data_IF_302094322742
#
_entry.id   IF_302094322742
#
_cell.length_a   1.000
_cell.length_b   1.000
_cell.length_c   1.000
_cell.angle_alpha   90.00
_cell.angle_beta   90.00
_cell.angle_gamma   90.00
#
_symmetry.space_group_name_H-M   'P 1'
#
loop_
_entity.id
_entity.type
_entity.pdbx_description
1 polymer ?
#
# COMPACT_ATOMS: atom_id res chain seq x y z
N UNK A 1 58.56 32.61 21.96
CA UNK A 1 56.91 32.68 20.60
C UNK A 1 56.62 31.60 20.76
N UNK A 2 55.54 31.20 20.97
CA UNK A 2 54.90 30.53 21.31
C UNK A 2 53.44 30.53 20.16
N UNK A 3 53.35 29.42 19.16
CA UNK A 3 52.79 29.70 18.31
C UNK A 3 51.68 28.74 18.49
N UNK A 4 50.19 29.11 19.00
CA UNK A 4 48.88 28.92 19.19
C UNK A 4 48.25 28.23 17.61
N UNK A 5 48.21 27.08 17.75
CA UNK A 5 47.64 26.01 16.28
C UNK A 5 46.18 26.01 17.49
N UNK A 6 45.51 26.99 16.15
CA UNK A 6 44.02 26.97 16.47
C UNK A 6 43.60 25.53 15.36
N UNK A 7 43.05 24.36 16.24
CA UNK A 7 42.57 23.29 15.20
C UNK A 7 40.97 23.54 14.95
N UNK A 8 40.66 24.04 14.02
CA UNK A 8 39.64 24.05 13.54
C UNK A 8 38.78 22.78 13.58
N UNK A 9 38.00 22.31 14.43
CA UNK A 9 37.00 21.55 14.94
C UNK A 9 35.80 21.34 13.29
N UNK A 10 35.61 20.36 12.50
CA UNK A 10 34.92 20.42 11.45
C UNK A 10 33.72 19.29 11.85
N UNK A 11 33.16 20.05 12.63
CA UNK A 11 31.74 19.43 13.01
C UNK A 11 30.98 19.18 11.34
N UNK A 12 30.98 17.77 10.89
CA UNK A 12 30.94 16.87 10.08
C UNK A 12 28.97 16.67 10.64
N UNK A 13 27.97 17.50 10.41
CA UNK A 13 26.54 17.21 10.55
C UNK A 13 26.24 15.74 9.48
N UNK A 14 26.37 14.64 9.70
CA UNK A 14 25.71 13.24 9.12
C UNK A 14 24.17 13.55 9.33
N UNK A 15 23.30 14.42 8.62
CA UNK A 15 22.12 14.36 8.35
C UNK A 15 21.91 12.88 8.12
N UNK A 16 21.98 12.25 8.90
CA UNK A 16 20.66 10.77 8.70
C UNK A 16 20.08 11.27 7.72
N UNK A 17 19.59 11.24 6.72
CA UNK A 17 18.35 10.90 6.00
C UNK A 17 17.23 9.47 7.07
N UNK A 18 16.82 9.78 7.62
CA UNK A 18 15.91 8.59 8.29
C UNK A 18 14.94 8.09 6.74
N UNK A 19 15.21 7.54 6.10
CA UNK A 19 14.05 6.94 5.19
C UNK A 19 12.85 6.47 5.58
N UNK A 20 11.54 7.38 6.64
CA UNK A 20 10.69 6.90 6.72
C UNK A 20 10.23 5.68 5.98
N UNK A 21 9.80 4.47 6.85
CA UNK A 21 9.20 3.15 5.61
C UNK A 21 8.43 3.66 5.16
N UNK A 22 8.19 3.69 3.74
CA UNK A 22 6.89 4.33 2.61
C UNK A 22 6.00 3.51 3.03
N UNK A 23 4.92 3.19 2.58
CA UNK A 23 3.91 2.97 1.70
C UNK A 23 3.82 2.07 1.05
N UNK A 24 4.01 0.89 0.31
CA UNK A 24 4.18 0.88 -1.12
C UNK A 24 3.68 1.45 -1.91
N UNK A 25 4.75 2.16 -2.33
CA UNK A 25 4.96 2.86 -3.79
C UNK A 25 4.78 1.75 -4.81
N UNK A 26 4.40 2.12 -6.17
CA UNK A 26 4.81 1.47 -7.74
C UNK A 26 6.34 1.48 -7.80
N UNK A 27 6.98 0.81 -8.28
CA UNK A 27 8.22 0.81 -8.12
C UNK A 27 8.57 1.23 -9.95
N UNK A 28 7.90 1.26 -10.87
CA UNK A 28 7.59 2.28 -12.15
C UNK A 28 6.55 2.26 -12.34
N UNK A 29 5.99 3.63 -11.63
CA UNK A 29 4.60 4.23 -12.06
C UNK A 29 4.58 4.23 -13.52
N UNK A 30 5.20 4.79 -14.50
CA UNK A 30 5.32 5.23 -15.30
C UNK A 30 4.56 4.11 -16.48
N UNK A 31 5.05 2.83 -16.16
CA UNK A 31 4.92 1.55 -16.99
C UNK A 31 3.67 1.07 -16.59
N UNK A 32 3.37 1.17 -14.87
CA UNK A 32 2.47 0.38 -14.23
C UNK A 32 1.23 0.77 -14.49
N UNK A 33 1.04 2.42 -14.36
CA UNK A 33 0.10 3.13 -14.79
C UNK A 33 -0.64 2.71 -16.50
N UNK A 34 0.66 2.69 -17.26
CA UNK A 34 0.09 2.66 -18.71
C UNK A 34 -0.23 0.86 -18.80
N UNK A 35 0.34 0.38 -18.10
CA UNK A 35 -0.30 -1.50 -18.12
C UNK A 35 -1.60 -1.82 -17.55
N UNK A 36 -1.69 -0.92 -16.66
CA UNK A 36 -3.53 -0.69 -15.85
C UNK A 36 -4.51 -0.70 -16.79
N UNK A 37 -3.82 0.46 -17.26
CA UNK A 37 -4.84 2.03 -18.01
C UNK A 37 -4.57 1.89 -19.22
N UNK A 38 -4.37 1.47 -20.53
CA UNK A 38 -3.64 1.67 -21.68
C UNK A 38 -4.18 3.65 -22.24
N UNK A 39 -4.94 3.72 -21.86
CA UNK A 39 -6.28 4.90 -22.20
C UNK A 39 -5.82 6.53 -21.35
N UNK A 40 -4.79 6.04 -20.43
CA UNK A 40 -4.64 7.01 -19.58
C UNK A 40 -3.55 7.95 -20.35
N UNK A 41 -3.92 9.30 -19.79
CA UNK A 41 -2.64 10.31 -20.42
C UNK A 41 -1.54 10.77 -19.12
N UNK A 42 -1.71 10.23 -17.86
CA UNK A 42 -0.50 10.32 -16.61
C UNK A 42 -1.32 10.19 -15.76
N UNK A 43 -1.04 10.30 -14.71
CA UNK A 43 -1.16 10.13 -13.14
C UNK A 43 -0.93 11.49 -12.21
N UNK A 44 -1.63 11.68 -11.17
CA UNK A 44 -0.76 12.41 -10.19
C UNK A 44 -0.48 11.52 -8.79
N UNK A 45 0.58 11.85 -8.26
CA UNK A 45 0.99 11.02 -6.91
C UNK A 45 0.70 11.97 -5.49
N UNK A 46 0.05 11.68 -4.93
CA UNK A 46 -0.59 12.05 -3.57
C UNK A 46 0.41 11.00 -2.52
N UNK A 47 1.24 11.28 -1.05
CA UNK A 47 1.54 11.01 -0.46
C UNK A 47 0.24 11.22 1.25
N UNK A 48 0.04 10.25 1.78
CA UNK A 48 -0.73 11.10 2.95
C UNK A 48 -0.43 10.11 4.28
N UNK A 49 -0.09 11.06 5.16
CA UNK A 49 0.40 9.70 6.36
C UNK A 49 -1.37 9.70 7.15
N UNK A 50 -1.66 8.68 7.95
CA UNK A 50 -2.81 8.64 8.76
C UNK A 50 -2.59 10.09 9.87
N UNK A 51 -1.65 10.04 10.56
CA UNK A 51 -1.48 11.21 11.24
C UNK A 51 -1.61 12.86 10.99
N UNK A 52 -1.14 13.17 9.45
CA UNK A 52 -1.89 14.06 8.93
C UNK A 52 -3.76 14.46 8.49
N UNK A 53 -3.94 12.90 8.06
CA UNK A 53 -5.30 13.12 7.84
C UNK A 53 -6.20 13.29 8.78
N UNK A 54 -5.55 12.49 9.78
CA UNK A 54 -6.71 12.70 10.80
C UNK A 54 -6.05 12.11 12.40
N UNK A 55 -4.82 11.82 12.41
CA UNK A 55 -4.07 11.34 14.27
C UNK A 55 -4.76 10.08 14.19
N UNK A 56 -4.45 9.98 16.00
CA UNK A 56 -4.62 9.22 16.52
C UNK A 56 -6.19 8.45 16.60
N UNK A 57 -7.07 9.39 16.52
CA UNK A 57 -8.49 8.81 16.11
C UNK A 57 -8.68 8.37 14.75
N UNK A 58 -8.26 8.74 13.91
CA UNK A 58 -8.24 8.35 12.58
C UNK A 58 -7.37 6.66 12.69
N UNK A 59 -6.50 6.63 13.54
CA UNK A 59 -6.08 5.78 13.05
C UNK A 59 -6.59 4.74 14.00
N UNK A 60 -6.93 4.83 15.19
CA UNK A 60 -7.85 3.52 16.50
C UNK A 60 -9.30 3.52 15.22
N UNK A 61 -9.67 4.19 14.66
CA UNK A 61 -10.49 3.80 13.99
C UNK A 61 -10.83 2.92 12.82
N UNK A 62 -9.26 2.88 12.11
CA UNK A 62 -8.88 1.90 11.33
C UNK A 62 -8.44 0.56 11.51
N UNK A 63 -7.92 0.49 12.74
CA UNK A 63 -8.11 -0.77 13.70
C UNK A 63 -9.16 -1.49 13.64
N UNK A 64 -10.27 -0.52 14.10
CA UNK A 64 -11.31 -1.12 14.60
C UNK A 64 -12.21 -1.77 13.45
N UNK A 65 -11.89 -1.21 12.38
CA UNK A 65 -12.70 -1.49 10.46
C UNK A 65 -12.07 -2.48 10.09
N UNK A 66 -11.17 -2.30 10.34
CA UNK A 66 -10.07 -3.82 9.91
C UNK A 66 -10.52 -4.80 10.90
N UNK A 67 -10.39 -4.74 11.87
CA UNK A 67 -10.89 -5.76 12.98
C UNK A 67 -9.70 -6.40 13.80
N UNK A 68 -8.29 -5.86 13.39
CA UNK A 68 -6.84 -6.04 13.78
C UNK A 68 -6.21 -5.37 14.35
N UNK A 69 -5.45 -5.03 15.06
CA UNK A 69 -3.92 -4.37 15.03
C UNK A 69 -3.13 -4.19 14.21
N UNK A 70 -3.12 -2.95 14.10
CA UNK A 70 -1.65 -2.49 13.08
C UNK A 70 -0.60 -3.03 13.61
N UNK A 71 0.52 -3.51 12.63
CA UNK A 71 1.99 -3.81 12.88
C UNK A 71 2.74 -2.67 12.83
N UNK A 72 3.47 -3.26 14.05
CA UNK A 72 4.30 -1.51 14.30
C UNK A 72 5.62 -1.30 13.32
N UNK A 73 5.88 -2.60 12.51
CA UNK A 73 6.67 -1.95 11.54
C UNK A 73 6.47 -1.39 10.40
N UNK A 74 4.97 -2.26 9.54
CA UNK A 74 4.39 -1.72 8.29
C UNK A 74 3.14 -0.75 8.53
N UNK A 75 2.90 -0.45 9.64
CA UNK A 75 1.69 0.29 9.88
C UNK A 75 1.61 1.34 10.86
N UNK A 76 2.60 2.22 10.90
CA UNK A 76 2.77 3.29 11.61
C UNK A 76 2.04 4.74 11.08
N UNK A 77 1.38 4.88 12.46
CA UNK A 77 1.29 6.66 12.31
C UNK A 77 1.56 7.09 11.26
N UNK A 78 2.70 7.56 11.03
CA UNK A 78 3.36 8.34 10.22
C UNK A 78 3.97 7.43 8.71
N UNK A 79 3.60 6.74 8.64
CA UNK A 79 3.80 5.70 7.12
C UNK A 79 3.21 6.81 6.52
N UNK A 80 3.89 7.04 5.14
CA UNK A 80 3.03 7.37 4.21
C UNK A 80 2.92 7.05 2.97
N UNK A 81 1.58 6.78 2.84
CA UNK A 81 0.70 6.02 1.80
C UNK A 81 0.97 6.90 0.80
N UNK A 82 1.33 6.38 -0.78
CA UNK A 82 1.04 6.49 -2.09
C UNK A 82 -0.23 6.34 -2.66
N UNK A 83 -0.92 7.05 -3.06
CA UNK A 83 -2.04 6.92 -4.15
C UNK A 83 -1.85 7.80 -5.40
N UNK A 84 -2.04 7.17 -6.02
CA UNK A 84 -2.02 7.37 -7.97
C UNK A 84 -3.31 7.58 -7.98
N UNK A 85 -3.69 8.97 -8.45
CA UNK A 85 -4.55 9.07 -9.55
C UNK A 85 -4.33 9.06 -10.74
N UNK A 86 -5.42 8.06 -11.58
CA UNK A 86 -4.67 8.03 -12.97
C UNK A 86 -5.64 8.66 -14.07
N UNK A 87 -5.26 9.83 -14.91
CA UNK A 87 -5.57 10.69 -15.48
C UNK A 87 -5.81 9.87 -16.72
N UNK A 88 -7.19 11.23 -17.24
CA UNK A 88 -7.43 10.94 -18.98
C UNK A 88 -8.26 12.12 -19.21
N UNK A 89 -7.14 12.82 -19.88
CA UNK A 89 -7.13 14.24 -19.85
C UNK A 89 -6.67 15.52 -18.45
N UNK A 90 -7.93 16.02 -18.16
CA UNK A 90 -7.94 16.44 -16.97
C UNK A 90 -8.78 15.50 -15.91
N UNK A 91 -9.16 14.54 -16.26
CA UNK A 91 -10.29 13.62 -15.48
C UNK A 91 -9.50 13.04 -14.34
N UNK A 92 -9.63 12.34 -13.33
CA UNK A 92 -9.32 11.56 -12.60
C UNK A 92 -10.19 9.99 -13.41
N UNK A 93 -10.13 9.39 -13.44
CA UNK A 93 -10.56 7.55 -13.85
C UNK A 93 -9.95 6.36 -13.25
N UNK A 94 -9.53 6.43 -12.46
CA UNK A 94 -9.01 5.62 -11.25
C UNK A 94 -8.38 5.93 -10.19
N UNK A 95 -8.19 5.21 -9.04
CA UNK A 95 -7.12 4.96 -8.11
C UNK A 95 -6.29 3.85 -8.38
N UNK A 96 -4.85 4.00 -8.17
CA UNK A 96 -3.99 2.70 -7.76
C UNK A 96 -3.44 3.37 -6.65
N UNK A 97 -3.47 2.18 -5.26
CA UNK A 97 -2.93 1.99 -4.17
C UNK A 97 -2.18 1.14 -3.54
N UNK A 98 -0.92 1.22 -3.24
CA UNK A 98 -0.51 0.40 -2.56
C UNK A 98 0.20 -0.01 -1.11
N UNK A 99 0.06 -1.26 -0.58
CA UNK A 99 0.39 -1.11 1.20
C UNK A 99 1.46 -2.32 1.17
N UNK A 100 2.45 -2.39 2.04
CA UNK A 100 2.64 -3.58 2.74
C UNK A 100 2.42 -4.35 3.67
N UNK A 101 2.15 -5.35 3.24
CA UNK A 101 1.47 -6.36 4.45
C UNK A 101 2.79 -7.33 4.97
N UNK A 102 2.69 -7.93 6.38
CA UNK A 102 3.61 -8.91 6.73
C UNK A 102 2.95 -10.56 6.25
N UNK A 103 3.75 -11.42 5.88
CA UNK A 103 3.26 -12.83 5.64
C UNK A 103 4.16 -13.12 6.18
N UNK A 104 4.20 -14.73 6.46
CA UNK A 104 4.91 -16.07 7.15
C UNK A 104 5.94 -16.12 6.79
N UNK A 105 6.72 -15.57 5.99
CA UNK A 105 8.53 -15.89 4.77
C UNK A 105 9.03 -14.10 5.30
N UNK A 106 7.65 -13.07 4.83
CA UNK A 106 8.31 -11.69 4.75
C UNK A 106 7.23 -11.07 4.21
N UNK A 107 8.04 -9.93 4.40
CA UNK A 107 7.29 -8.67 3.48
C UNK A 107 6.24 -8.89 2.14
N UNK A 108 5.25 -8.90 2.04
CA UNK A 108 4.15 -8.02 0.59
C UNK A 108 4.11 -7.10 0.33
N UNK A 109 4.13 -7.07 -1.03
CA UNK A 109 3.42 -5.87 -1.63
C UNK A 109 2.18 -5.73 -2.53
N UNK A 110 1.81 -5.73 -2.15
CA UNK A 110 -0.20 -5.92 -2.59
C UNK A 110 -0.71 -4.38 -3.59
N UNK A 111 -0.88 -4.43 -4.38
CA UNK A 111 -0.94 -2.81 -5.47
C UNK A 111 -2.42 -3.34 -5.74
N UNK A 112 -3.45 -2.09 -5.73
CA UNK A 112 -4.51 -2.49 -5.91
C UNK A 112 -4.85 -0.99 -7.16
N UNK A 113 -5.43 -1.67 -8.08
CA UNK A 113 -6.38 -0.59 -9.09
C UNK A 113 -8.26 -0.91 -8.85
N UNK A 114 -8.31 0.61 -8.51
CA UNK A 114 -10.05 0.93 -8.08
C UNK A 114 -10.49 1.78 -9.18
N UNK A 115 -11.84 1.59 -9.55
CA UNK A 115 -12.74 2.68 -10.18
C UNK A 115 -12.80 4.28 -8.92
N UNK A 116 -13.31 5.16 -9.33
CA UNK A 116 -13.19 6.28 -8.09
C UNK A 116 -14.79 5.79 -7.50
N UNK A 117 -15.07 4.65 -7.13
CA UNK A 117 -16.03 4.28 -5.65
C UNK A 117 -15.11 3.23 -5.15
N UNK A 118 -13.95 2.92 -5.29
CA UNK A 118 -13.59 1.98 -4.86
C UNK A 118 -13.69 0.19 -4.95
N UNK A 119 -14.12 0.17 -5.53
CA UNK A 119 -14.85 -1.16 -6.74
C UNK A 119 -13.10 -1.58 -7.82
N UNK A 120 -13.08 -2.41 -6.86
CA UNK A 120 -11.50 -3.46 -7.63
C UNK A 120 -11.45 -3.79 -9.17
N UNK A 121 -10.58 -2.96 -9.64
CA UNK A 121 -10.38 -3.27 -11.02
C UNK A 121 -9.59 -3.55 -11.84
N UNK A 122 -7.75 -4.36 -10.83
CA UNK A 122 -7.01 -5.17 -10.95
C UNK A 122 -6.13 -5.31 -9.26
N UNK A 123 -5.93 -6.44 -9.46
CA UNK A 123 -4.99 -6.63 -7.87
C UNK A 123 -3.58 -7.17 -8.87
N UNK A 124 -2.44 -7.06 -8.09
CA UNK A 124 -1.33 -7.91 -8.02
C UNK A 124 -0.24 -7.41 -7.09
N UNK A 125 0.73 -8.40 -7.16
CA UNK A 125 1.84 -8.73 -5.96
C UNK A 125 2.74 -7.72 -6.86
N UNK A 126 3.40 -6.72 -6.26
CA UNK A 126 4.61 -6.16 -6.31
C UNK A 126 5.85 -6.95 -6.46
N UNK A 127 5.62 -7.36 -5.09
CA UNK A 127 6.28 -8.32 -4.40
C UNK A 127 5.79 -9.58 -3.30
N UNK A 128 6.34 -10.59 -3.48
CA UNK A 128 5.64 -11.76 -2.49
C UNK A 128 6.80 -12.75 -1.82
N UNK A 129 6.93 -12.83 -0.10
CA UNK A 129 8.03 -13.57 -0.06
C UNK A 129 7.31 -14.69 0.64
N UNK A 130 7.21 -15.45 -0.33
CA UNK A 130 6.25 -16.99 -0.10
C UNK A 130 6.93 -18.03 -0.92
N UNK A 131 7.34 -19.19 -0.73
CA UNK A 131 7.83 -20.26 -1.36
C UNK A 131 6.65 -20.71 -1.84
N UNK A 132 5.56 -20.36 -2.38
CA UNK A 132 4.08 -20.79 -3.13
C UNK A 132 3.77 -19.46 -3.68
N UNK A 133 5.27 -18.35 -3.91
CA UNK A 133 4.74 -17.09 -4.86
C UNK A 133 3.92 -16.92 -5.76
N UNK A 134 4.43 -17.96 -6.63
CA UNK A 134 4.08 -18.10 -8.18
C UNK A 134 2.61 -18.53 -8.06
N UNK A 135 2.01 -19.30 -6.94
CA UNK A 135 0.51 -19.37 -7.13
C UNK A 135 -0.65 -18.05 -7.04
N UNK A 136 0.16 -17.47 -5.73
CA UNK A 136 -0.50 -16.54 -4.97
C UNK A 136 0.12 -14.94 -6.45
N UNK A 137 0.69 -15.17 -7.31
CA UNK A 137 0.77 -14.36 -8.44
C UNK A 137 -0.07 -14.90 -9.90
N UNK A 138 -0.52 -15.59 -9.77
CA UNK A 138 -1.04 -16.34 -11.17
C UNK A 138 -2.58 -15.49 -10.70
N UNK A 139 -2.33 -15.36 -11.85
CA UNK A 139 -4.17 -14.45 -12.68
C UNK A 139 -5.05 -15.02 -12.81
N UNK A 140 -5.21 -16.26 -12.30
CA UNK A 140 -6.88 -16.97 -12.22
C UNK A 140 -6.91 -16.31 -10.32
N UNK A 141 -5.90 -16.64 -9.43
CA UNK A 141 -5.71 -15.96 -8.11
C UNK A 141 -6.24 -14.48 -8.07
N UNK A 142 -5.75 -13.58 -8.71
CA UNK A 142 -5.44 -12.29 -8.58
C UNK A 142 -6.77 -12.00 -9.37
N UNK A 143 -7.21 -12.45 -10.08
CA UNK A 143 -8.66 -11.84 -10.91
C UNK A 143 -9.79 -12.20 -10.06
N UNK A 144 -9.96 -13.36 -9.12
CA UNK A 144 -10.76 -13.03 -8.19
C UNK A 144 -11.32 -12.42 -7.37
N UNK A 145 -10.29 -11.18 -7.33
CA UNK A 145 -10.75 -9.96 -6.68
C UNK A 145 -11.55 -8.91 -7.04
N UNK A 146 -11.58 -8.85 -8.68
CA UNK A 146 -11.51 -7.99 -9.42
C UNK A 146 -13.41 -7.71 -9.13
N UNK A 147 -13.46 -6.52 -9.23
CA UNK A 147 -15.20 -6.48 -8.61
C UNK A 147 -15.48 -6.32 -7.09
N UNK A 148 -14.84 -7.01 -6.49
CA UNK A 148 -14.98 -6.42 -4.91
C UNK A 148 -14.88 -4.95 -4.29
N UNK A 149 -15.62 -5.05 -3.29
CA UNK A 149 -15.46 -3.32 -2.44
C UNK A 149 -15.46 -3.71 -1.30
N UNK A 150 -15.00 -2.44 -0.36
CA UNK A 150 -14.77 -2.56 0.87
C UNK A 150 -15.86 -3.11 1.54
N UNK A 151 -17.45 -2.77 1.14
CA UNK A 151 -18.61 -3.57 1.71
C UNK A 151 -18.22 -5.06 2.12
N UNK A 152 -17.88 -5.50 1.13
CA UNK A 152 -17.86 -7.53 0.47
C UNK A 152 -16.78 -7.43 1.54
N UNK A 153 -15.42 -7.10 2.06
CA UNK A 153 -14.91 -7.51 3.20
C UNK A 153 -14.69 -7.47 4.79
N UNK A 154 -15.72 -6.33 4.59
CA UNK A 154 -16.66 -5.76 6.31
C UNK A 154 -17.40 -7.13 6.48
N UNK A 155 -18.35 -7.28 5.13
CA UNK A 155 -20.11 -8.15 5.67
C UNK A 155 -19.00 -9.62 5.62
N UNK A 156 -17.69 -10.20 5.16
CA UNK A 156 -17.21 -11.70 5.26
C UNK A 156 -18.12 -12.24 3.80
N UNK A 157 -18.47 -11.00 3.11
CA UNK A 157 -18.98 -11.88 1.62
C UNK A 157 -17.95 -11.89 0.42
N UNK A 158 -16.99 -12.45 0.95
CA UNK A 158 -15.63 -12.98 -0.12
C UNK A 158 -15.75 -14.06 -0.12
N UNK A 159 -15.77 -14.86 -1.38
CA UNK A 159 -15.49 -16.33 -1.68
C UNK A 159 -14.36 -16.43 -2.47
N UNK A 160 -13.07 -16.24 -1.96
CA UNK A 160 -12.24 -16.36 -2.83
C UNK A 160 -11.36 -18.03 -2.27
N UNK A 161 -10.55 -18.93 -3.40
CA UNK A 161 -10.36 -19.60 -3.34
C UNK A 161 -8.81 -19.62 -2.94
N UNK A 162 -8.30 -20.25 -1.65
CA UNK A 162 -7.16 -20.24 -1.32
C UNK A 162 -6.36 -20.90 -2.37
N UNK A 163 -5.26 -20.52 -3.08
CA UNK A 163 -3.72 -20.96 -3.98
C UNK A 163 -3.00 -21.96 -3.46
N UNK A 164 -2.90 -21.79 -1.78
CA UNK A 164 -1.71 -22.40 -1.36
C UNK A 164 -2.38 -23.75 -0.85
N UNK A 165 -0.87 -24.87 -1.12
CA UNK A 165 -1.50 -25.98 -0.62
C UNK A 165 -0.47 -26.40 1.03
N UNK A 166 0.33 -25.55 1.23
CA UNK A 166 0.73 -25.09 2.78
C UNK A 166 1.55 -24.23 3.59
N UNK A 167 1.01 -22.63 2.92
CA UNK A 167 1.25 -21.56 3.00
C UNK A 167 -0.11 -20.82 3.62
N UNK A 168 -1.18 -21.50 4.19
CA UNK A 168 -2.44 -20.54 4.22
C UNK A 168 -2.47 -19.37 4.95
N UNK A 169 -1.34 -19.26 5.53
CA UNK A 169 -1.22 -17.82 6.64
C UNK A 169 -1.01 -16.63 5.63
N UNK A 170 -0.14 -17.17 4.62
CA UNK A 170 -0.18 -16.04 3.26
C UNK A 170 -1.46 -15.50 2.77
N UNK A 171 -2.20 -16.82 2.78
CA UNK A 171 -3.74 -16.54 2.00
C UNK A 171 -4.16 -15.52 2.95
N UNK A 172 -4.47 -16.11 4.29
CA UNK A 172 -5.25 -14.64 5.29
C UNK A 172 -4.42 -13.46 5.57
N UNK A 173 -3.16 -13.24 5.40
CA UNK A 173 -2.39 -12.20 5.36
C UNK A 173 -2.38 -11.12 3.75
N UNK A 174 -2.96 -12.07 2.89
CA UNK A 174 -3.01 -11.02 1.49
C UNK A 174 -4.70 -10.38 1.71
N UNK A 175 -5.77 -11.60 2.00
CA UNK A 175 -6.92 -10.75 2.49
C UNK A 175 -7.40 -9.85 3.82
N UNK A 176 -6.01 -9.80 4.95
CA UNK A 176 -5.72 -8.76 5.66
C UNK A 176 -5.50 -7.64 5.15
N UNK A 177 -4.42 -8.05 4.14
CA UNK A 177 -3.67 -6.91 3.46
C UNK A 177 -4.29 -5.90 2.37
N UNK A 178 -5.21 -6.72 1.91
CA UNK A 178 -6.23 -6.09 0.74
C UNK A 178 -7.38 -5.44 1.03
N UNK A 179 -8.31 -6.06 2.52
CA UNK A 179 -8.82 -5.19 3.28
C UNK A 179 -8.78 -3.95 4.18
N UNK A 180 -7.05 -4.33 4.33
CA UNK A 180 -6.40 -2.44 5.16
C UNK A 180 -6.50 -1.39 4.07
N UNK A 181 -5.86 -2.39 2.54
CA UNK A 181 -5.63 -1.38 1.39
C UNK A 181 -6.91 -0.45 1.06
N UNK A 182 -8.09 -1.06 1.02
CA UNK A 182 -9.49 -0.74 0.67
C UNK A 182 -9.50 0.24 2.33
N UNK A 183 -9.56 0.43 2.85
CA UNK A 183 -10.19 0.61 4.63
C UNK A 183 -8.94 2.04 3.99
N UNK A 184 -7.53 2.18 4.07
CA UNK A 184 -6.83 3.10 3.78
C UNK A 184 -7.06 4.35 2.43
N UNK A 185 -7.54 3.35 0.96
CA UNK A 185 -8.16 4.44 0.32
C UNK A 185 -9.49 5.08 0.69
N UNK A 186 -10.24 4.76 1.37
CA UNK A 186 -11.85 4.80 1.83
C UNK A 186 -11.05 5.98 3.19
N UNK A 187 -10.59 5.90 3.49
CA UNK A 187 -10.31 6.76 4.79
C UNK A 187 -9.49 8.25 4.17
N UNK A 188 -7.93 7.88 3.90
CA UNK A 188 -7.67 8.75 3.51
C UNK A 188 -7.93 9.33 2.17
N UNK A 189 -8.81 8.63 1.01
CA UNK A 189 -8.92 9.61 -0.58
C UNK A 189 -10.17 9.41 -0.70
N UNK A 190 -11.12 8.60 -0.22
CA UNK A 190 -12.66 8.53 -1.23
C UNK A 190 -13.46 9.47 -0.19
N UNK A 191 -13.43 9.42 0.87
CA UNK A 191 -14.01 10.21 1.94
C UNK A 191 -14.01 11.97 1.99
N UNK A 192 -13.53 12.27 1.42
CA UNK A 192 -12.54 13.62 1.14
C UNK A 192 -13.62 14.41 0.64
#
# INVERSE_FOLDING_TARGET
MSKIIIGILFLLNFYTCVFAATGCSLNDPDRDVKRLFPESTGYRTEFITIKEAGGQELYQSIEKELGDKFDDIYETIDVPYAFYDVLKGKDIIAHIHGINQKGKYGGMQLILATDLNGKVLDFFYQKMSSPEAAKFMDKNFTKQFIGLTLDDFIKGNINITDPSMKNHEDFYATLRGLKKNMILLNELRLKK
#
